data_IF_849053795655
#
_entry.id   IF_849053795655
#
_cell.length_a   1.000
_cell.length_b   1.000
_cell.length_c   1.000
_cell.angle_alpha   90.00
_cell.angle_beta   90.00
_cell.angle_gamma   90.00
#
_symmetry.space_group_name_H-M   'P 1'
#
loop_
_entity.id
_entity.type
_entity.pdbx_description
1 polymer ?
#
# COMPACT_ATOMS: atom_id res chain seq x y z
N UNK A 1 14.16 0.51 0.21
CA UNK A 1 12.79 -0.20 1.77
C UNK A 1 12.25 -1.19 0.78
N UNK A 2 12.00 -2.32 1.06
CA UNK A 2 11.56 -3.33 0.76
C UNK A 2 10.08 -3.04 0.65
N UNK A 3 9.25 -1.88 0.74
CA UNK A 3 7.95 -1.78 0.57
C UNK A 3 7.70 -1.13 -1.09
N UNK A 4 9.16 -0.31 -1.29
CA UNK A 4 8.97 -0.10 -2.92
C UNK A 4 9.15 -1.28 -3.97
N UNK A 5 9.15 -2.71 -3.38
CA UNK A 5 9.82 -4.03 -4.47
C UNK A 5 8.49 -5.35 -4.59
N UNK A 6 7.54 -4.35 -4.49
CA UNK A 6 6.02 -5.52 -4.72
C UNK A 6 6.75 -6.71 -3.38
N UNK A 7 6.91 -6.52 -2.09
CA UNK A 7 7.40 -7.42 -1.28
C UNK A 7 5.97 -7.43 -0.35
N UNK A 8 5.75 -8.98 0.04
CA UNK A 8 4.65 -8.96 0.97
C UNK A 8 4.71 -8.85 1.87
N UNK A 9 3.67 -8.31 3.17
CA UNK A 9 4.00 -7.96 4.37
C UNK A 9 4.95 -8.82 6.08
N UNK A 10 4.83 -10.31 4.80
CA UNK A 10 5.36 -11.14 5.92
C UNK A 10 6.83 -11.35 5.24
N UNK A 11 7.26 -11.26 3.87
CA UNK A 11 8.24 -11.30 3.62
C UNK A 11 8.94 -9.84 4.28
N UNK A 12 8.38 -8.99 4.48
CA UNK A 12 9.32 -7.84 5.40
C UNK A 12 9.32 -8.37 6.30
N UNK A 13 8.39 -8.74 7.14
CA UNK A 13 8.39 -8.99 8.82
C UNK A 13 9.44 -10.43 8.79
N UNK A 14 9.26 -11.04 8.14
CA UNK A 14 10.94 -12.05 8.07
C UNK A 14 12.29 -11.76 7.92
N UNK A 15 12.72 -10.69 6.87
CA UNK A 15 13.74 -9.80 6.59
C UNK A 15 13.90 -9.23 7.30
N UNK A 16 13.31 -8.39 7.48
CA UNK A 16 13.33 -7.16 9.23
C UNK A 16 13.64 -7.37 10.39
N UNK A 17 13.08 -8.82 10.78
CA UNK A 17 12.91 -9.65 12.28
C UNK A 17 12.11 -8.44 13.11
N UNK A 18 10.76 -7.91 12.14
CA UNK A 18 9.93 -7.67 13.46
C UNK A 18 8.58 -8.11 12.88
N UNK A 19 7.68 -8.22 13.78
CA UNK A 19 5.82 -8.77 13.38
C UNK A 19 5.41 -8.01 12.40
N UNK A 20 4.41 -8.94 11.83
CA UNK A 20 3.48 -8.79 10.86
C UNK A 20 2.77 -7.03 10.84
N UNK A 21 2.50 -7.20 12.89
CA UNK A 21 1.49 -6.48 13.06
C UNK A 21 2.13 -5.26 13.72
N UNK A 22 3.84 -4.96 13.49
CA UNK A 22 4.82 -4.00 13.76
C UNK A 22 4.50 -3.16 12.50
N UNK A 23 5.14 -3.96 11.38
CA UNK A 23 4.84 -3.87 9.46
C UNK A 23 3.52 -3.03 8.89
N UNK A 24 2.58 -3.65 9.55
CA UNK A 24 1.18 -3.07 9.68
C UNK A 24 0.73 -1.76 10.28
N UNK A 25 1.64 -1.59 11.58
CA UNK A 25 1.14 -0.53 12.21
C UNK A 25 1.70 0.70 11.49
N UNK A 26 2.95 0.48 10.78
CA UNK A 26 3.82 1.56 10.28
C UNK A 26 3.03 2.03 9.02
N UNK A 27 3.05 0.94 8.17
CA UNK A 27 1.79 1.06 6.57
C UNK A 27 0.75 2.06 7.10
N UNK A 28 -0.14 1.39 7.94
CA UNK A 28 -1.39 2.56 8.70
C UNK A 28 -1.32 4.07 8.70
N UNK A 29 0.10 4.23 10.16
CA UNK A 29 0.36 5.19 10.07
C UNK A 29 1.26 6.35 9.28
N UNK A 30 1.49 5.67 8.19
CA UNK A 30 2.69 6.09 7.30
C UNK A 30 1.55 7.30 6.70
N UNK A 31 1.57 8.24 6.67
CA UNK A 31 0.76 9.05 5.95
C UNK A 31 1.43 9.76 5.40
N UNK A 32 1.87 9.19 3.95
CA UNK A 32 2.89 10.58 3.20
C UNK A 32 1.64 11.29 2.23
N UNK A 33 1.80 12.51 2.70
CA UNK A 33 0.43 13.35 1.48
C UNK A 33 1.85 13.36 0.16
N UNK A 34 1.14 12.76 -0.49
CA UNK A 34 0.97 13.32 -1.78
C UNK A 34 1.02 14.58 -2.11
N UNK A 35 2.32 15.63 -2.34
CA UNK A 35 2.48 16.90 -2.70
C UNK A 35 2.57 17.18 -4.01
N UNK A 36 1.80 17.38 -4.63
CA UNK A 36 1.86 18.10 -6.33
C UNK A 36 3.48 19.23 -6.56
N UNK A 37 3.96 18.70 -7.88
CA UNK A 37 5.02 19.35 -7.65
C UNK A 37 4.95 20.53 -8.23
N UNK A 38 3.70 20.77 -8.81
CA UNK A 38 3.06 22.38 -9.12
C UNK A 38 1.71 22.39 -9.05
N UNK A 39 1.63 23.77 -9.31
CA UNK A 39 0.01 23.96 -9.06
C UNK A 39 -0.83 23.86 -9.75
N UNK A 40 0.14 24.24 -11.52
CA UNK A 40 -0.62 24.29 -12.71
C UNK A 40 0.08 23.55 -13.51
N UNK A 41 -1.01 22.45 -14.38
CA UNK A 41 -0.21 21.76 -15.10
C UNK A 41 -1.26 21.72 -16.47
N UNK A 42 -0.41 22.03 -17.65
CA UNK A 42 -0.97 22.28 -19.31
C UNK A 42 -1.43 21.18 -19.65
N UNK A 43 -1.84 20.04 -18.76
CA UNK A 43 -2.53 18.81 -19.28
C UNK A 43 -2.54 18.20 -18.09
N UNK A 44 -3.81 17.29 -17.85
CA UNK A 44 -3.33 16.04 -16.62
C UNK A 44 -3.98 14.61 -17.29
N UNK A 45 -2.94 14.14 -17.19
CA UNK A 45 -3.51 12.55 -17.38
C UNK A 45 -3.61 11.66 -15.98
N UNK A 46 -4.62 11.63 -16.50
CA UNK A 46 -5.22 10.61 -15.66
C UNK A 46 -5.14 8.62 -16.26
N UNK A 47 -4.86 8.04 -14.91
CA UNK A 47 -3.97 6.69 -15.49
C UNK A 47 -5.27 6.00 -14.65
N UNK A 48 -5.97 4.81 -15.27
CA UNK A 48 -6.43 3.95 -14.79
C UNK A 48 -6.25 2.42 -14.10
N UNK A 49 -6.17 2.26 -13.18
CA UNK A 49 -5.41 1.15 -12.00
C UNK A 49 -6.86 0.25 -11.92
N UNK A 50 -6.52 -1.21 -12.41
CA UNK A 50 -7.57 -1.92 -11.94
C UNK A 50 -7.11 -3.19 -10.61
N UNK A 51 -7.57 -3.48 -10.09
CA UNK A 51 -7.07 -4.25 -9.34
C UNK A 51 -8.10 -4.97 -8.31
N UNK A 52 -8.03 -6.63 -8.61
CA UNK A 52 -8.68 -7.47 -8.43
C UNK A 52 -8.94 -7.60 -6.82
N UNK A 53 -10.25 -7.12 -6.29
CA UNK A 53 -11.16 -7.29 -4.92
C UNK A 53 -11.70 -8.40 -4.76
N UNK A 54 -11.10 -9.87 -4.09
CA UNK A 54 -11.92 -10.59 -4.29
C UNK A 54 -13.31 -10.58 -2.71
N UNK A 55 -14.37 -10.51 -3.29
CA UNK A 55 -15.06 -10.97 -2.05
C UNK A 55 -15.09 -12.02 -1.46
N UNK A 56 -15.12 -11.49 0.15
CA UNK A 56 -15.09 -12.57 1.06
C UNK A 56 -16.40 -13.16 1.27
N UNK A 57 -17.07 -14.42 1.08
CA UNK A 57 -18.20 -15.09 1.20
C UNK A 57 -18.08 -14.99 3.19
N UNK A 58 -19.04 -14.40 3.61
CA UNK A 58 -19.19 -14.82 5.14
C UNK A 58 -19.87 -16.28 5.25
N UNK A 59 -19.62 -17.36 5.29
CA UNK A 59 -20.41 -18.30 5.78
C UNK A 59 -21.02 -17.99 7.16
N UNK A 60 -22.41 -17.92 7.17
CA UNK A 60 -22.99 -17.97 8.58
C UNK A 60 -23.33 -19.35 8.63
N UNK A 61 -22.86 -19.93 9.64
CA UNK A 61 -23.50 -20.90 10.05
C UNK A 61 -24.23 -20.29 11.13
#
# INVERSE_FOLDING_TARGET
MLLARNVGVRDIAEIEKVSVKKVLSVLVNFNREIKPKQNKYKSLQVDELWTFVGKKKIKNG
#
